data_IF_613010204452
#
_entry.id   IF_613010204452
#
_cell.length_a   1.000
_cell.length_b   1.000
_cell.length_c   1.000
_cell.angle_alpha   90.00
_cell.angle_beta   90.00
_cell.angle_gamma   90.00
#
_symmetry.space_group_name_H-M   'P 1'
#
loop_
_entity.id
_entity.type
_entity.pdbx_description
1 polymer ?
#
# COMPACT_ATOMS: atom_id res chain seq x y z
N UNK A 1 -13.93 7.50 22.77
CA UNK A 1 -12.65 8.23 21.52
C UNK A 1 -11.98 6.81 21.40
N UNK A 2 -11.98 6.86 19.92
CA UNK A 2 -11.12 5.71 19.35
C UNK A 2 -9.37 6.40 19.69
N UNK A 3 -8.54 5.18 20.26
CA UNK A 3 -7.02 6.06 20.24
C UNK A 3 -6.70 6.48 18.60
N UNK A 4 -5.71 7.64 18.98
CA UNK A 4 -4.90 8.36 18.21
C UNK A 4 -4.00 7.20 17.71
N UNK A 5 -3.70 7.06 16.35
CA UNK A 5 -3.43 6.08 15.99
C UNK A 5 -1.99 6.36 15.92
N UNK A 6 -0.65 5.53 16.53
CA UNK A 6 0.63 5.89 16.93
C UNK A 6 0.94 6.24 15.35
N UNK A 7 2.16 7.06 15.09
CA UNK A 7 2.91 6.86 14.13
C UNK A 7 3.21 6.04 13.68
N UNK A 8 4.08 5.44 14.39
CA UNK A 8 4.63 3.78 14.20
C UNK A 8 3.44 3.43 13.16
N UNK A 9 2.16 3.04 14.01
CA UNK A 9 1.56 1.85 13.47
C UNK A 9 0.89 2.86 12.19
N UNK A 10 0.93 4.04 11.71
CA UNK A 10 0.47 4.53 10.41
C UNK A 10 1.31 4.14 9.60
N UNK A 11 3.14 4.70 9.85
CA UNK A 11 3.97 4.18 9.10
C UNK A 11 3.99 2.84 8.56
N UNK A 12 3.69 1.83 9.60
CA UNK A 12 3.59 0.42 9.37
C UNK A 12 2.38 -0.16 8.43
N UNK A 13 1.27 0.71 8.44
CA UNK A 13 0.34 0.29 7.75
C UNK A 13 0.66 0.54 6.76
N UNK A 14 1.21 2.11 6.15
CA UNK A 14 1.37 2.40 5.03
C UNK A 14 2.43 1.62 4.40
N UNK A 15 3.33 1.35 4.64
CA UNK A 15 4.75 0.21 4.13
C UNK A 15 3.70 -1.42 3.97
N UNK A 16 2.46 -1.90 4.21
CA UNK A 16 1.62 -2.73 4.35
C UNK A 16 0.96 -2.49 3.19
N UNK A 17 0.10 -1.59 3.31
CA UNK A 17 -0.22 -1.09 1.49
C UNK A 17 0.63 -1.60 0.48
N UNK A 18 1.91 -0.65 1.05
CA UNK A 18 3.07 -0.79 -0.67
C UNK A 18 3.41 -2.13 -0.75
N UNK A 19 3.65 -2.51 0.57
CA UNK A 19 4.35 -4.15 0.24
C UNK A 19 3.15 -5.22 -0.81
N UNK A 20 1.97 -5.04 -0.38
CA UNK A 20 1.01 -5.81 -0.71
C UNK A 20 0.82 -5.23 -2.50
N UNK A 21 1.01 -3.83 -2.96
CA UNK A 21 0.28 -3.98 -4.10
C UNK A 21 1.95 -3.97 -5.10
N UNK A 22 3.25 -3.55 -4.47
CA UNK A 22 4.20 -3.90 -5.11
C UNK A 22 4.65 -4.66 -5.91
N UNK A 23 4.17 -5.74 -6.06
CA UNK A 23 4.53 -7.08 -7.00
C UNK A 23 3.49 -6.78 -8.31
N UNK A 24 2.48 -6.21 -8.06
CA UNK A 24 2.01 -5.68 -9.22
C UNK A 24 2.03 -4.58 -10.02
N UNK A 25 2.49 -3.65 -9.00
CA UNK A 25 3.10 -2.51 -9.69
C UNK A 25 4.44 -2.69 -10.95
N UNK A 26 5.09 -3.67 -10.18
CA UNK A 26 6.76 -3.95 -10.16
C UNK A 26 6.41 -4.76 -12.28
N UNK A 27 5.49 -5.53 -12.18
CA UNK A 27 5.01 -6.22 -13.15
C UNK A 27 4.49 -5.46 -14.36
N UNK A 28 3.98 -4.25 -14.13
CA UNK A 28 3.46 -3.17 -14.88
C UNK A 28 2.16 -2.99 -15.17
N UNK A 29 1.12 -3.87 -13.73
CA UNK A 29 0.03 -3.39 -13.77
C UNK A 29 -0.50 -2.10 -13.55
N UNK A 30 -1.89 -1.60 -14.04
CA UNK A 30 -2.02 0.08 -14.41
C UNK A 30 -2.77 0.26 -13.02
N UNK A 31 -2.86 1.28 -12.47
CA UNK A 31 -3.81 1.56 -11.41
C UNK A 31 -5.41 1.34 -11.67
N UNK A 32 -5.99 1.37 -12.77
CA UNK A 32 -7.54 0.49 -12.56
C UNK A 32 -7.53 -0.52 -13.18
N UNK A 33 -6.65 -1.50 -13.34
CA UNK A 33 -6.42 -3.00 -13.11
C UNK A 33 -6.69 -3.35 -11.45
N UNK A 34 -5.37 -2.78 -11.14
CA UNK A 34 -5.57 -2.53 -9.02
C UNK A 34 -7.20 -2.68 -8.70
N UNK A 35 -7.87 -1.24 -8.94
CA UNK A 35 -9.01 -1.13 -9.04
C UNK A 35 -10.04 -2.23 -8.93
N UNK A 36 -10.09 -2.66 -10.07
CA UNK A 36 -10.80 -3.79 -10.59
C UNK A 36 -10.66 -4.92 -10.04
N UNK A 37 -9.40 -5.36 -9.76
CA UNK A 37 -9.09 -6.62 -8.57
C UNK A 37 -9.83 -6.51 -7.31
N UNK A 38 -10.26 -6.07 -6.49
CA UNK A 38 -11.10 -6.03 -5.41
C UNK A 38 -9.91 -7.01 -4.81
N UNK A 39 -9.21 -6.93 -4.42
CA UNK A 39 -7.67 -8.28 -3.95
C UNK A 39 -8.09 -7.45 -2.06
N UNK A 40 -7.50 -8.58 -1.89
CA UNK A 40 -6.99 -7.79 -0.27
C UNK A 40 -6.09 -9.49 -0.04
N UNK A 41 -5.66 -9.08 1.28
CA UNK A 41 -4.89 -10.26 1.98
C UNK A 41 -5.16 -9.77 3.38
N UNK A 42 -5.65 -10.99 4.06
CA UNK A 42 -5.49 -11.48 5.45
C UNK A 42 -4.91 -12.03 6.33
N UNK A 43 -3.57 -12.44 6.86
CA UNK A 43 -2.96 -13.28 7.83
C UNK A 43 -3.05 -12.80 9.27
N UNK A 44 -2.70 -13.57 9.92
CA UNK A 44 -2.06 -14.23 11.72
C UNK A 44 -1.38 -12.43 11.58
N UNK A 45 -2.70 -11.30 11.66
CA UNK A 45 -2.16 -9.65 12.35
C UNK A 45 -1.30 -8.86 11.60
N UNK A 46 -1.99 -9.61 10.03
CA UNK A 46 -1.91 -7.88 9.25
C UNK A 46 -3.12 -8.39 7.97
N UNK A 47 -3.70 -7.14 7.40
CA UNK A 47 -5.26 -7.17 7.10
C UNK A 47 -4.90 -5.41 6.04
N UNK A 48 -5.03 -5.98 4.63
CA UNK A 48 -5.35 -5.30 3.84
C UNK A 48 -5.97 -5.71 2.60
N UNK A 49 -6.69 -4.77 1.99
CA UNK A 49 -7.66 -4.92 0.59
C UNK A 49 -7.41 -3.15 0.21
N UNK A 50 -8.08 -3.79 -1.38
CA UNK A 50 -8.41 -2.91 -2.37
C UNK A 50 -10.18 -2.38 -2.14
N UNK A 51 -10.48 -1.18 -1.60
CA UNK A 51 -11.58 -0.81 -1.40
C UNK A 51 -12.26 -2.05 -0.58
N UNK A 52 -13.83 -1.98 -0.07
CA UNK A 52 -14.77 -3.05 1.23
C UNK A 52 -14.78 -1.97 2.17
N UNK A 53 -15.43 -2.77 2.83
CA UNK A 53 -15.90 -2.52 4.20
C UNK A 53 -14.88 -2.40 5.66
N UNK A 54 -14.60 -1.00 6.12
CA UNK A 54 -13.91 -0.86 7.65
C UNK A 54 -14.37 0.17 8.24
N UNK A 55 -14.09 -0.09 9.82
CA UNK A 55 -15.19 0.66 10.71
C UNK A 55 -16.42 0.77 10.25
N UNK A 56 -17.71 0.40 9.90
CA UNK A 56 -18.65 1.07 9.43
C UNK A 56 -18.89 1.88 8.17
N UNK A 57 -17.87 1.94 7.34
CA UNK A 57 -17.98 2.80 6.39
C UNK A 57 -17.69 1.84 5.15
N UNK A 58 -18.13 1.90 4.24
CA UNK A 58 -18.21 0.94 2.65
C UNK A 58 -16.70 2.39 2.42
N UNK A 59 -15.87 1.44 1.44
CA UNK A 59 -14.66 2.64 0.35
C UNK A 59 -14.94 1.84 -0.62
N UNK A 60 -14.68 2.72 -1.92
CA UNK A 60 -14.68 2.51 -3.20
C UNK A 60 -13.37 1.46 -3.15
N UNK A 61 -12.91 0.98 -4.81
CA UNK A 61 -11.47 0.67 -4.68
C UNK A 61 -10.94 2.03 -5.28
N UNK A 62 -11.06 3.34 -5.00
CA UNK A 62 -9.98 4.18 -4.93
C UNK A 62 -9.13 4.30 -4.04
N UNK A 63 -9.48 3.80 -2.83
CA UNK A 63 -8.73 3.45 -1.29
C UNK A 63 -8.77 1.78 -1.34
N UNK A 64 -7.10 2.12 -0.79
CA UNK A 64 -6.37 1.03 -0.13
C UNK A 64 -6.20 0.74 1.44
N UNK A 65 -7.23 -0.32 2.16
CA UNK A 65 -7.56 -0.40 3.28
C UNK A 65 -6.70 -0.94 4.12
N UNK A 66 -6.34 -0.87 5.51
CA UNK A 66 -5.54 -1.72 6.18
C UNK A 66 -5.89 -1.93 7.60
N UNK A 67 -6.73 -2.54 7.80
CA UNK A 67 -7.36 -3.16 9.34
C UNK A 67 -6.26 -3.31 10.15
N UNK A 68 -5.31 -4.31 10.29
CA UNK A 68 -4.54 -4.90 10.80
C UNK A 68 -2.87 -4.73 10.27
N UNK A 69 -2.18 -4.22 11.41
CA UNK A 69 -0.82 -4.43 11.12
C UNK A 69 0.28 -4.94 12.81
N UNK A 70 1.03 -5.83 12.35
CA UNK A 70 1.71 -6.32 13.47
C UNK A 70 1.09 -6.44 15.24
N UNK A 71 -0.20 -7.19 14.21
CA UNK A 71 -1.30 -7.85 15.16
C UNK A 71 -1.98 -6.30 16.39
N UNK A 72 -1.55 -5.47 15.51
CA UNK A 72 -2.48 -4.17 16.38
C UNK A 72 -3.32 -3.64 15.58
N UNK A 73 -4.37 -3.43 15.64
CA UNK A 73 -5.72 -2.66 14.59
C UNK A 73 -4.94 -1.24 14.53
N UNK A 74 -4.83 -0.96 12.99
CA UNK A 74 -4.31 0.17 12.54
C UNK A 74 -5.91 1.71 12.20
N UNK A 75 -6.75 0.14 11.34
CA UNK A 75 -8.12 0.88 10.49
C UNK A 75 -7.99 1.95 9.55
N UNK A 76 -6.94 2.26 8.83
CA UNK A 76 -6.39 3.11 8.31
C UNK A 76 -6.35 3.04 6.25
N UNK A 77 -7.21 4.30 5.67
CA UNK A 77 -7.80 4.10 4.35
C UNK A 77 -6.84 5.38 3.95
N UNK A 78 -6.03 4.98 2.73
CA UNK A 78 -5.02 5.76 1.64
C UNK A 78 -5.59 5.46 0.56
N UNK A 79 -4.89 6.85 -0.52
CA UNK A 79 -5.82 6.46 -1.75
C UNK A 79 -4.62 5.76 -2.19
N UNK A 80 -5.37 4.52 -3.33
CA UNK A 80 -4.89 3.50 -3.75
C UNK A 80 -3.97 4.22 -5.01
N UNK A 81 -4.18 5.26 -5.81
CA UNK A 81 -3.40 6.58 -6.22
C UNK A 81 -2.00 6.82 -5.82
N UNK A 82 -2.14 7.67 -4.44
CA UNK A 82 -1.08 7.80 -3.41
C UNK A 82 0.21 6.69 -3.66
N UNK A 83 -0.50 5.28 -2.93
CA UNK A 83 0.47 4.58 -2.77
C UNK A 83 1.01 3.81 -4.25
N UNK A 84 0.25 3.58 -4.99
CA UNK A 84 1.27 3.17 -6.78
C UNK A 84 1.97 4.43 -7.22
N UNK A 85 1.49 5.45 -7.21
CA UNK A 85 2.94 6.37 -7.22
C UNK A 85 3.86 6.80 -6.77
N UNK A 86 4.07 6.47 -4.97
CA UNK A 86 4.75 6.33 -4.77
C UNK A 86 5.85 4.77 -4.68
N UNK A 87 5.06 3.70 -4.82
CA UNK A 87 6.11 2.81 -5.21
C UNK A 87 6.35 2.90 -6.74
N UNK A 88 6.02 3.58 -7.80
CA UNK A 88 6.39 4.04 -9.36
C UNK A 88 7.76 5.07 -9.03
N UNK A 89 7.78 6.02 -7.82
CA UNK A 89 8.75 6.52 -7.71
C UNK A 89 9.87 5.75 -7.17
N UNK A 90 9.96 4.85 -6.38
CA UNK A 90 10.46 3.78 -5.44
C UNK A 90 11.26 3.36 -6.61
N UNK A 91 10.38 2.65 -7.47
CA UNK A 91 11.30 2.05 -8.55
C UNK A 91 12.20 2.78 -9.18
N UNK A 92 11.70 4.16 -9.95
CA UNK A 92 12.26 4.98 -10.89
C UNK A 92 13.55 5.76 -10.19
N UNK A 93 13.55 5.99 -8.62
CA UNK A 93 14.37 5.82 -8.02
C UNK A 93 15.93 5.02 -7.91
N UNK A 94 15.62 3.61 -7.39
CA UNK A 94 16.27 2.78 -7.31
C UNK A 94 16.93 2.52 -8.88
N UNK A 95 16.15 2.67 -9.64
CA UNK A 95 16.86 2.34 -11.24
C UNK A 95 17.77 3.36 -11.42
N UNK A 96 17.87 4.63 -11.19
CA UNK A 96 18.54 5.65 -11.35
C UNK A 96 19.94 5.73 -10.36
N UNK A 97 20.14 5.00 -9.30
CA UNK A 97 21.12 4.65 -8.45
C UNK A 97 21.83 3.41 -9.29
N UNK A 98 20.99 2.26 -9.51
CA UNK A 98 21.65 1.30 -10.33
C UNK A 98 22.50 1.94 -11.64
N UNK A 99 22.10 3.03 -12.35
CA UNK A 99 22.41 3.60 -13.80
C UNK A 99 23.65 4.42 -13.07
N UNK A 100 23.87 4.83 -12.08
CA UNK A 100 25.00 5.78 -11.74
C UNK A 100 26.13 4.98 -11.51
N UNK A 101 25.97 3.67 -11.22
CA UNK A 101 27.16 2.89 -10.29
C UNK A 101 27.70 2.36 -11.93
N UNK A 102 27.06 2.34 -12.81
CA UNK A 102 27.70 1.28 -14.64
C UNK A 102 28.20 2.35 -14.98
N UNK A 103 28.74 4.10 -14.67
CA UNK A 103 30.00 5.12 -15.37
C UNK A 103 31.22 4.95 -14.66
N UNK A 104 32.16 3.54 -14.88
CA UNK A 104 33.77 3.58 -14.68
C UNK A 104 34.07 4.42 -16.09
N UNK A 105 34.48 5.68 -15.84
CA UNK A 105 35.59 6.06 -16.62
C UNK A 105 37.20 5.80 -17.33
#
# INVERSE_FOLDING_TARGET
MEPSITYETEQAARELAKRFIRPYVTRGDSLENLKASHMGMGCTGESVCIGGWMNGKSYTTDFILVSHVGGKTANVAYKLRDIFNEIIGEIKSAEAVEDFKLEPG
#
